data_IF_048035942632
#
_entry.id   IF_048035942632
#
_cell.length_a   1.000
_cell.length_b   1.000
_cell.length_c   1.000
_cell.angle_alpha   90.00
_cell.angle_beta   90.00
_cell.angle_gamma   90.00
#
_symmetry.space_group_name_H-M   'P 1'
#
loop_
_entity.id
_entity.type
_entity.pdbx_description
1 polymer ?
#
# COMPACT_ATOMS: atom_id res chain seq x y z
N UNK A 1 4.02 31.28 3.03
CA UNK A 1 3.24 30.11 2.20
C UNK A 1 2.07 29.91 3.55
N UNK A 2 0.91 29.49 2.56
CA UNK A 2 0.20 29.48 3.67
C UNK A 2 -0.17 27.75 3.83
N UNK A 3 0.67 27.20 4.98
CA UNK A 3 0.98 25.33 4.80
C UNK A 3 -0.79 24.88 4.26
N UNK A 4 -1.01 24.02 3.81
CA UNK A 4 -2.26 23.39 3.34
C UNK A 4 -2.21 22.46 4.01
N UNK A 5 -3.04 22.04 5.10
CA UNK A 5 -2.46 20.88 6.13
C UNK A 5 -3.30 20.07 5.49
N UNK A 6 -2.80 18.67 5.35
CA UNK A 6 -3.06 17.62 4.59
C UNK A 6 -3.08 16.43 5.39
N UNK A 7 -4.14 15.36 4.94
CA UNK A 7 -4.54 14.30 5.57
C UNK A 7 -4.32 13.21 4.03
N UNK A 8 -3.15 12.34 4.75
CA UNK A 8 -3.50 11.17 3.55
C UNK A 8 -4.53 9.75 4.44
N UNK A 9 -5.74 9.84 2.99
CA UNK A 9 -6.32 8.37 3.36
C UNK A 9 -5.65 7.57 2.97
N UNK A 10 -5.66 6.21 3.42
CA UNK A 10 -4.99 4.97 2.75
C UNK A 10 -6.23 3.97 1.93
N UNK A 11 -5.46 3.75 0.96
CA UNK A 11 -6.47 3.05 -0.21
C UNK A 11 -5.49 2.01 0.29
N UNK A 12 -7.04 0.89 0.34
CA UNK A 12 -6.24 -0.59 1.10
C UNK A 12 -7.06 -1.36 0.50
N UNK A 13 -7.64 -2.93 1.06
CA UNK A 13 -8.67 -4.24 -0.11
C UNK A 13 -9.92 -4.25 0.68
N UNK A 14 -10.11 -5.00 -0.03
CA UNK A 14 -11.79 -5.56 0.39
C UNK A 14 -13.11 -4.80 0.52
N UNK A 15 -13.65 -4.89 1.63
CA UNK A 15 -14.23 -3.87 1.87
C UNK A 15 -14.45 -2.31 2.37
N UNK A 16 -13.16 -2.08 2.96
CA UNK A 16 -12.87 -1.08 3.22
C UNK A 16 -12.46 0.21 2.09
N UNK A 17 -11.61 -0.64 1.05
CA UNK A 17 -11.84 -0.56 -0.35
C UNK A 17 -13.16 0.09 -0.84
N UNK A 18 -14.04 -0.49 -0.63
CA UNK A 18 -15.46 -0.70 -1.62
C UNK A 18 -15.59 0.45 -0.69
N UNK A 19 -16.01 0.69 0.68
CA UNK A 19 -16.56 1.68 1.24
C UNK A 19 -15.61 3.26 1.27
N UNK A 20 -14.33 3.28 0.88
CA UNK A 20 -13.26 4.10 0.74
C UNK A 20 -14.01 4.81 -0.98
N UNK A 21 -14.05 4.36 -1.97
CA UNK A 21 -14.99 4.59 -2.96
C UNK A 21 -16.68 5.09 -3.20
N UNK A 22 -17.36 5.02 -2.04
CA UNK A 22 -18.15 6.23 -1.54
C UNK A 22 -17.73 7.37 -0.71
N UNK A 23 -17.30 6.99 0.45
CA UNK A 23 -16.87 8.00 1.31
C UNK A 23 -15.83 9.19 1.40
N UNK A 24 -14.64 8.66 0.51
CA UNK A 24 -13.45 9.69 0.33
C UNK A 24 -14.19 10.73 -0.55
N UNK A 25 -14.89 10.90 -1.34
CA UNK A 25 -15.30 12.27 -2.21
C UNK A 25 -16.27 12.48 -1.10
N UNK A 26 -17.36 12.50 -0.51
CA UNK A 26 -17.52 12.93 0.47
C UNK A 26 -16.66 13.97 1.60
N UNK A 27 -15.65 13.48 2.50
CA UNK A 27 -14.71 13.78 2.92
C UNK A 27 -13.99 14.91 2.40
N UNK A 28 -13.42 14.85 1.04
CA UNK A 28 -12.78 15.81 0.29
C UNK A 28 -13.47 16.72 0.27
N UNK A 29 -14.92 17.21 -0.32
CA UNK A 29 -15.86 18.10 -0.16
C UNK A 29 -16.19 18.93 0.47
N UNK A 30 -15.89 17.95 2.28
CA UNK A 30 -16.46 18.90 3.18
C UNK A 30 -14.59 19.20 4.32
N UNK A 31 -13.89 18.90 3.88
CA UNK A 31 -12.75 19.43 4.30
C UNK A 31 -12.11 20.56 3.43
N UNK A 32 -12.63 20.44 2.33
CA UNK A 32 -11.72 21.84 1.04
C UNK A 32 -12.40 23.02 1.60
N UNK A 33 -14.03 23.09 2.49
CA UNK A 33 -13.78 24.57 3.42
C UNK A 33 -13.12 24.76 4.24
N UNK A 34 -12.47 24.12 4.74
CA UNK A 34 -11.46 24.94 5.72
C UNK A 34 -9.78 24.51 5.27
N UNK A 35 -9.62 24.32 3.85
CA UNK A 35 -8.43 24.26 3.69
C UNK A 35 -7.68 23.47 3.54
N UNK A 36 -8.39 21.81 3.70
CA UNK A 36 -7.72 20.62 4.37
C UNK A 36 -7.77 19.59 2.83
N UNK A 37 -6.73 19.52 2.22
CA UNK A 37 -6.21 18.57 1.19
C UNK A 37 -6.36 17.40 1.58
N UNK A 38 -7.30 16.52 0.61
CA UNK A 38 -6.89 14.70 1.20
C UNK A 38 -6.82 13.75 -0.06
N UNK A 39 -5.23 13.89 -0.01
CA UNK A 39 -4.63 13.01 -0.55
C UNK A 39 -4.71 11.20 0.08
N UNK A 40 -4.58 10.38 -1.23
CA UNK A 40 -4.68 8.78 -1.29
C UNK A 40 -3.34 8.62 -1.37
N UNK A 41 -2.63 7.20 -0.56
CA UNK A 41 -1.81 6.44 -0.63
C UNK A 41 -2.53 5.35 -0.61
N UNK A 42 -1.93 4.29 -1.43
CA UNK A 42 -2.08 2.75 -1.85
C UNK A 42 -1.03 1.80 -1.16
N UNK A 43 -1.98 0.91 0.15
CA UNK A 43 -1.40 0.28 0.35
C UNK A 43 -1.86 -1.06 0.63
N UNK A 44 -2.96 -1.18 -0.47
CA UNK A 44 -3.55 -2.67 -0.61
C UNK A 44 -2.24 -3.47 -1.14
N UNK A 45 -2.71 -5.10 -0.89
CA UNK A 45 -2.31 -6.19 -1.35
C UNK A 45 -1.45 -6.07 -2.50
N UNK A 46 -1.85 -5.75 -3.77
CA UNK A 46 -1.51 -5.29 -5.12
C UNK A 46 -0.69 -4.18 -5.24
N UNK A 47 -1.26 -3.19 -4.54
CA UNK A 47 0.03 -2.09 -4.48
C UNK A 47 1.63 -2.75 -4.22
N UNK A 48 1.57 -3.13 -3.08
CA UNK A 48 2.33 -3.20 -2.02
C UNK A 48 3.32 -4.27 -3.38
N UNK A 49 2.48 -5.39 -3.93
CA UNK A 49 3.23 -6.07 -4.96
C UNK A 49 4.19 -5.33 -5.68
N UNK A 50 3.19 -4.71 -6.60
CA UNK A 50 2.97 -3.76 -7.67
C UNK A 50 4.96 -3.07 -7.41
N UNK A 51 4.64 -1.89 -6.38
CA UNK A 51 5.80 -1.08 -5.77
C UNK A 51 7.34 -1.86 -5.48
N UNK A 52 7.49 -3.46 -5.17
CA UNK A 52 8.55 -4.29 -4.96
C UNK A 52 8.71 -5.40 -6.37
N UNK A 53 8.22 -4.90 -7.16
CA UNK A 53 8.47 -5.66 -8.74
C UNK A 53 8.96 -4.72 -9.53
N UNK A 54 9.38 -3.28 -9.45
CA UNK A 54 9.14 -2.56 -11.03
C UNK A 54 9.83 -2.55 -11.91
N UNK A 55 11.03 -3.69 -11.62
CA UNK A 55 11.65 -4.13 -13.24
C UNK A 55 10.99 -4.86 -13.61
N UNK A 56 9.79 -5.85 -13.38
CA UNK A 56 9.25 -6.58 -13.96
C UNK A 56 7.84 -6.12 -14.66
N UNK A 57 7.55 -4.23 -14.51
CA UNK A 57 6.44 -3.88 -15.29
C UNK A 57 6.98 -2.63 -16.11
N UNK A 58 6.34 -2.34 -17.14
CA UNK A 58 6.05 -1.27 -18.20
C UNK A 58 6.01 -0.17 -17.18
N UNK A 59 6.51 1.02 -18.08
CA UNK A 59 7.02 2.45 -17.26
C UNK A 59 5.44 2.58 -17.44
N UNK A 60 4.19 2.47 -17.85
CA UNK A 60 2.93 2.75 -17.55
C UNK A 60 2.09 1.98 -16.59
N UNK A 61 2.47 0.77 -16.21
CA UNK A 61 2.64 -0.16 -14.68
C UNK A 61 3.07 0.62 -13.35
N UNK A 62 4.18 0.84 -13.46
CA UNK A 62 5.09 1.27 -12.49
C UNK A 62 3.98 2.24 -12.00
N UNK A 63 4.64 1.61 -10.02
CA UNK A 63 3.82 3.13 -9.41
C UNK A 63 4.92 3.06 -8.24
N UNK A 64 4.79 4.16 -7.27
CA UNK A 64 6.07 4.00 -6.19
C UNK A 64 5.28 3.38 -5.42
N UNK A 65 6.76 3.45 -4.25
CA UNK A 65 6.33 2.53 -2.79
C UNK A 65 5.82 3.52 -2.18
N UNK A 66 4.71 3.11 -1.94
CA UNK A 66 3.68 4.04 -1.02
C UNK A 66 3.75 3.84 0.19
N UNK A 67 3.75 2.44 0.63
CA UNK A 67 4.14 2.23 2.37
C UNK A 67 5.68 2.67 2.84
N UNK A 68 6.45 2.72 1.77
CA UNK A 68 8.00 3.78 2.47
C UNK A 68 7.81 4.74 2.49
N UNK A 69 6.86 5.71 1.43
CA UNK A 69 6.65 7.03 1.52
C UNK A 69 5.92 7.22 3.38
N UNK A 70 5.21 6.35 3.29
CA UNK A 70 4.31 6.55 4.41
C UNK A 70 4.87 6.24 5.80
N UNK A 71 5.95 5.32 5.57
CA UNK A 71 6.57 5.28 6.91
C UNK A 71 7.71 6.76 6.89
N UNK A 72 7.98 7.30 5.75
CA UNK A 72 9.09 8.19 5.88
C UNK A 72 8.11 9.76 6.86
N UNK A 73 7.08 9.70 5.77
CA UNK A 73 6.29 10.92 6.88
C UNK A 73 5.52 10.08 8.03
N UNK A 74 5.48 9.25 8.52
CA UNK A 74 5.42 9.14 9.86
C UNK A 74 6.77 9.64 11.05
N UNK A 75 7.25 9.57 10.69
CA UNK A 75 8.48 10.26 11.78
C UNK A 75 8.14 11.90 11.16
N UNK A 76 7.56 12.48 10.67
CA UNK A 76 7.41 13.79 10.93
C UNK A 76 6.63 14.41 11.31
N UNK A 77 6.24 15.54 12.35
CA UNK A 77 5.35 16.28 12.69
C UNK A 77 4.17 16.62 12.05
N UNK A 78 4.34 16.69 10.69
CA UNK A 78 3.50 17.22 9.32
C UNK A 78 2.38 15.33 9.33
N UNK A 79 2.83 14.38 9.77
CA UNK A 79 2.00 13.05 9.39
C UNK A 79 0.33 13.23 10.04
N UNK A 80 -0.26 13.54 9.32
CA UNK A 80 -1.62 13.18 9.64
C UNK A 80 -2.51 12.32 8.69
N UNK A 81 -2.05 11.17 9.12
CA UNK A 81 -2.95 9.62 8.33
C UNK A 81 -3.69 8.84 8.93
N UNK A 82 -5.27 9.33 8.11
CA UNK A 82 -6.10 7.80 8.10
C UNK A 82 -5.91 6.65 7.70
N UNK A 83 -5.50 5.85 8.43
CA UNK A 83 -5.06 4.19 8.28
C UNK A 83 -6.42 3.53 8.38
N UNK A 84 -7.25 2.84 7.21
CA UNK A 84 -8.25 1.75 7.40
C UNK A 84 -7.83 0.40 7.42
N UNK A 85 -8.58 -0.55 7.53
CA UNK A 85 -7.75 -1.73 8.03
C UNK A 85 -7.17 -2.32 6.73
N UNK A 86 -6.55 -3.03 6.45
CA UNK A 86 -5.95 -3.80 5.19
C UNK A 86 -5.14 -5.66 5.45
N UNK A 87 -5.09 -6.05 4.46
CA UNK A 87 -4.53 -7.36 4.44
C UNK A 87 -3.30 -7.46 5.30
N UNK A 88 -3.32 -8.31 5.80
CA UNK A 88 -2.49 -8.88 6.45
C UNK A 88 -2.24 -10.68 5.66
N UNK A 89 -1.24 -10.35 4.43
CA UNK A 89 -1.64 -11.37 3.24
C UNK A 89 -0.65 -12.93 3.90
N UNK A 90 -1.63 -13.74 3.63
CA UNK A 90 -1.18 -15.30 4.22
C UNK A 90 -0.47 -15.69 2.66
N UNK A 91 -0.17 -16.75 2.71
CA UNK A 91 0.15 -17.24 0.98
C UNK A 91 -0.41 -17.66 0.01
N UNK A 92 -1.98 -17.99 0.36
CA UNK A 92 -2.96 -18.07 -0.63
C UNK A 92 -3.30 -17.23 -1.36
N UNK A 93 -3.69 -16.04 -0.33
CA UNK A 93 -3.98 -14.43 -0.51
C UNK A 93 -2.64 -13.75 -1.21
N UNK A 94 -1.71 -13.75 -1.26
CA UNK A 94 -0.55 -13.71 -2.25
C UNK A 94 -0.44 -14.46 -3.36
N UNK A 95 -0.79 -15.58 -3.26
CA UNK A 95 -0.79 -16.60 -4.79
C UNK A 95 -2.01 -16.14 -5.66
N UNK A 96 -2.98 -15.54 -4.88
CA UNK A 96 -4.29 -14.91 -5.58
C UNK A 96 -4.27 -13.89 -6.37
N UNK A 97 -3.56 -13.00 -5.55
CA UNK A 97 -3.60 -11.17 -5.78
C UNK A 97 -2.17 -11.42 -6.88
N UNK A 98 -1.13 -12.28 -7.25
CA UNK A 98 -0.17 -12.63 -8.03
C UNK A 98 -0.82 -13.14 -9.05
N UNK A 99 -1.28 -13.98 -9.19
CA UNK A 99 -2.31 -14.38 -10.61
C UNK A 99 -3.17 -13.44 -11.19
N UNK A 100 -4.17 -13.20 -9.92
CA UNK A 100 -4.93 -11.74 -10.93
C UNK A 100 -4.03 -10.80 -11.20
N UNK A 101 -3.12 -9.82 -10.85
CA UNK A 101 -2.42 -9.17 -11.32
C UNK A 101 -1.33 -9.72 -12.71
N UNK A 102 -1.41 -11.06 -13.31
CA UNK A 102 -0.66 -11.35 -14.06
C UNK A 102 -1.54 -11.82 -14.85
N UNK A 103 -2.79 -11.82 -14.66
CA UNK A 103 -3.90 -11.98 -15.67
C UNK A 103 -4.65 -10.56 -16.06
N UNK A 104 -3.90 -9.60 -15.42
CA UNK A 104 -4.33 -7.95 -15.84
C UNK A 104 -3.57 -7.57 -16.47
N UNK A 105 -2.04 -8.41 -16.98
CA UNK A 105 -0.80 -7.89 -17.41
C UNK A 105 0.30 -7.34 -17.07
N UNK A 106 0.35 -7.80 -15.60
CA UNK A 106 1.69 -7.76 -14.55
C UNK A 106 2.21 -8.35 -15.02
N UNK A 107 3.78 -8.40 -15.47
CA UNK A 107 4.84 -10.17 -15.80
C UNK A 107 5.26 -9.76 -14.28
N UNK A 108 4.59 -9.79 -12.79
CA UNK A 108 5.44 -9.91 -12.00
C UNK A 108 5.69 -11.33 -11.50
N UNK A 109 6.60 -11.75 -10.95
CA UNK A 109 6.87 -13.16 -10.89
C UNK A 109 6.13 -13.68 -9.97
N UNK A 110 5.82 -15.68 -10.01
CA UNK A 110 5.27 -16.20 -8.98
C UNK A 110 6.06 -16.15 -7.81
N UNK A 111 5.33 -16.29 -6.35
CA UNK A 111 6.17 -16.75 -5.34
C UNK A 111 6.54 -18.36 -5.44
N UNK A 112 7.63 -18.06 -5.41
CA UNK A 112 8.61 -19.39 -5.34
C UNK A 112 8.84 -20.10 -3.51
N UNK A 113 8.09 -21.09 -3.39
CA UNK A 113 7.46 -21.69 -1.96
C UNK A 113 8.71 -22.48 -1.69
N UNK A 114 9.93 -22.80 -2.57
CA UNK A 114 11.57 -23.73 -2.38
C UNK A 114 11.87 -23.24 -3.21
N UNK A 115 12.39 -21.77 -2.99
CA UNK A 115 13.37 -21.29 -3.88
C UNK A 115 14.77 -21.80 -3.96
N UNK A 116 15.64 -22.38 -5.08
CA UNK A 116 16.75 -23.26 -4.99
C UNK A 116 17.77 -22.23 -5.72
N UNK A 117 17.38 -21.38 -6.72
CA UNK A 117 18.46 -19.84 -7.42
C UNK A 117 18.68 -18.76 -6.12
N UNK A 118 19.66 -18.47 -6.89
CA UNK A 118 19.80 -16.94 -6.00
C UNK A 118 18.90 -15.93 -6.58
N UNK A 119 17.79 -15.95 -7.80
CA UNK A 119 16.97 -15.40 -8.37
C UNK A 119 16.13 -15.66 -7.40
N UNK A 120 15.13 -16.57 -7.27
CA UNK A 120 14.11 -17.46 -6.70
C UNK A 120 14.15 -16.82 -5.04
N UNK A 121 15.69 -16.93 -4.60
CA UNK A 121 15.71 -15.87 -3.39
C UNK A 121 15.57 -14.64 -3.47
N UNK A 122 15.88 -13.91 -4.06
CA UNK A 122 15.76 -12.61 -4.12
C UNK A 122 14.07 -12.14 -4.57
N UNK A 123 13.36 -13.06 -5.41
CA UNK A 123 12.04 -12.71 -5.40
C UNK A 123 11.17 -13.31 -4.11
N UNK A 124 11.43 -14.67 -3.24
CA UNK A 124 11.01 -14.66 -2.27
C UNK A 124 11.29 -13.80 -1.05
N UNK A 125 12.33 -13.25 -0.98
CA UNK A 125 12.72 -12.07 -0.07
C UNK A 125 12.07 -10.29 -0.30
N UNK A 126 11.74 -10.68 -1.78
CA UNK A 126 11.15 -9.14 -2.13
C UNK A 126 9.30 -9.46 -1.78
N UNK A 127 8.99 -10.78 -1.65
CA UNK A 127 7.81 -11.18 -1.19
C UNK A 127 7.30 -11.12 -0.21
N UNK A 128 8.47 -11.25 0.98
CA UNK A 128 8.89 -11.82 2.22
C UNK A 128 8.41 -10.04 3.04
N UNK A 129 8.34 -9.22 2.07
CA UNK A 129 8.10 -7.55 2.50
C UNK A 129 6.77 -7.14 2.24
N UNK A 130 5.88 -8.11 1.59
CA UNK A 130 4.57 -7.82 1.37
C UNK A 130 3.64 -8.91 2.85
N UNK A 131 4.09 -9.81 2.89
CA UNK A 131 3.75 -10.60 3.34
C UNK A 131 3.36 -10.79 4.97
N UNK A 132 2.31 -10.98 5.40
CA UNK A 132 2.00 -10.76 6.94
C UNK A 132 1.86 -9.59 7.16
N UNK A 133 1.85 -9.30 8.50
CA UNK A 133 1.78 -8.14 9.23
C UNK A 133 2.98 -6.60 8.36
N UNK A 134 2.70 -6.65 7.09
CA UNK A 134 3.60 -5.84 6.43
C UNK A 134 3.44 -4.84 7.04
N UNK A 135 2.26 -3.61 7.24
CA UNK A 135 2.25 -2.45 6.88
C UNK A 135 2.33 -1.73 8.75
N UNK A 136 1.67 -2.08 9.74
CA UNK A 136 1.52 -1.63 10.76
C UNK A 136 2.89 -1.43 11.22
N UNK A 137 3.97 -2.48 11.23
CA UNK A 137 5.25 -1.96 11.71
C UNK A 137 5.98 -0.60 10.97
N UNK A 138 5.65 -0.32 10.28
CA UNK A 138 6.04 0.93 9.53
C UNK A 138 5.37 2.26 9.70
N UNK A 139 4.15 1.96 9.98
CA UNK A 139 3.01 3.30 10.50
C UNK A 139 3.02 3.36 11.91
N UNK A 140 2.85 2.53 12.80
CA UNK A 140 3.00 2.46 14.27
C UNK A 140 4.17 3.36 14.90
N UNK A 141 4.88 4.37 14.49
CA UNK A 141 5.81 5.40 15.16
C UNK A 141 5.17 6.35 16.19
N UNK A 142 4.47 4.89 17.26
CA UNK A 142 3.50 5.54 18.26
C UNK A 142 3.31 4.89 19.32
N UNK A 143 2.55 4.83 20.57
CA UNK A 143 2.18 3.95 21.24
C UNK A 143 0.63 3.73 20.89
N UNK A 144 -0.21 3.33 21.69
CA UNK A 144 -2.05 2.33 21.17
C UNK A 144 -2.53 3.98 21.93
N UNK A 145 -3.51 4.59 21.82
CA UNK A 145 -4.47 4.75 22.74
C UNK A 145 -6.00 4.55 21.93
N UNK A 146 -6.20 3.44 22.81
CA UNK A 146 -7.58 2.89 22.32
C UNK A 146 -8.91 2.45 23.41
#
# INVERSE_FOLDING_TARGET
MSNTSKIIYTKTDEAPMLATYSLLPIIQAFTASAGIDVETRDISLAGRILANFPEFLNEDQKIGDALAELGGLATTPEANIIKLPNISASIPQLAGAISELQAQGYAVPDYPDNAQSEEEKSIKGRYAKVLGSAVNPVLREGNSDR
#
